data_IF_359401252505
#
_entry.id   IF_359401252505
#
_cell.length_a   1.000
_cell.length_b   1.000
_cell.length_c   1.000
_cell.angle_alpha   90.00
_cell.angle_beta   90.00
_cell.angle_gamma   90.00
#
_symmetry.space_group_name_H-M   'P 1'
#
loop_
_entity.id
_entity.type
_entity.pdbx_description
1 polymer ?
#
# COMPACT_ATOMS: atom_id res chain seq x y z
N UNK A 1 6.20 19.66 13.65
CA UNK A 1 5.06 18.45 13.25
C UNK A 1 3.74 18.41 12.59
N UNK A 2 3.24 19.65 12.18
CA UNK A 2 2.32 19.94 11.54
C UNK A 2 2.47 19.34 9.91
N UNK A 3 3.52 19.56 9.70
CA UNK A 3 3.81 19.12 7.68
C UNK A 3 3.64 17.78 8.00
N UNK A 4 4.59 17.06 8.72
CA UNK A 4 4.41 15.28 8.67
C UNK A 4 3.24 14.23 8.46
N UNK A 5 1.94 15.03 8.81
CA UNK A 5 0.67 14.92 9.24
C UNK A 5 -0.07 15.34 7.47
N UNK A 6 0.27 16.21 6.79
CA UNK A 6 0.47 16.65 5.76
C UNK A 6 0.55 15.66 4.49
N UNK A 7 1.91 15.76 4.64
CA UNK A 7 2.82 14.98 3.96
C UNK A 7 2.44 13.25 3.52
N UNK A 8 1.94 13.00 4.63
CA UNK A 8 0.99 11.43 4.67
C UNK A 8 -0.13 11.06 4.03
N UNK A 9 -0.75 12.17 4.76
CA UNK A 9 -2.37 11.98 3.70
C UNK A 9 -1.99 12.42 1.94
N UNK A 10 -1.47 13.67 1.54
CA UNK A 10 -0.45 13.89 0.27
C UNK A 10 -1.02 12.71 -0.36
N UNK A 11 0.00 11.60 0.30
CA UNK A 11 0.74 10.80 -0.77
C UNK A 11 -0.13 9.50 -0.56
N UNK A 12 -0.89 9.30 0.56
CA UNK A 12 -1.77 8.61 0.35
C UNK A 12 -2.95 8.99 -0.44
N UNK A 13 -3.72 9.94 -0.43
CA UNK A 13 -4.56 10.13 -1.33
C UNK A 13 -4.56 10.42 -2.37
N UNK A 14 -3.36 10.96 -3.32
CA UNK A 14 -2.56 10.69 -4.60
C UNK A 14 -2.47 9.35 -4.94
N UNK A 15 -1.93 8.57 -4.22
CA UNK A 15 -1.99 7.34 -4.75
C UNK A 15 -3.00 6.18 -5.06
N UNK A 16 -3.86 6.51 -3.85
CA UNK A 16 -5.38 6.09 -3.96
C UNK A 16 -6.95 6.11 -4.78
N UNK A 17 -6.19 8.10 -5.03
CA UNK A 17 -6.72 8.34 -6.79
C UNK A 17 -6.72 7.80 -7.93
N UNK A 18 -5.74 7.37 -8.16
CA UNK A 18 -5.06 6.34 -9.25
C UNK A 18 -5.72 4.92 -8.95
N UNK A 19 -5.63 4.30 -8.15
CA UNK A 19 -6.18 3.15 -7.65
C UNK A 19 -7.67 2.96 -7.99
N UNK A 20 -8.45 3.86 -7.54
CA UNK A 20 -9.87 4.19 -7.46
C UNK A 20 -10.54 4.59 -8.63
N UNK A 21 -9.62 5.37 -9.41
CA UNK A 21 -10.06 5.92 -10.33
C UNK A 21 -9.47 5.67 -11.76
N UNK A 22 -8.02 5.30 -11.72
CA UNK A 22 -7.26 4.52 -12.87
C UNK A 22 -7.88 3.29 -13.11
N UNK A 23 -7.25 2.93 -14.53
CA UNK A 23 -7.72 1.52 -14.80
C UNK A 23 -6.62 1.17 -14.75
N UNK A 24 -6.93 -0.45 -14.46
CA UNK A 24 -5.96 -1.40 -14.17
C UNK A 24 -6.35 -2.91 -15.03
N UNK A 25 -5.51 -3.63 -15.25
CA UNK A 25 -5.99 -4.59 -16.74
C UNK A 25 -6.80 -4.12 -17.38
N UNK A 26 -7.46 -2.98 -17.86
CA UNK A 26 -8.24 -2.58 -18.88
C UNK A 26 -9.96 -2.28 -17.99
N UNK A 27 -9.71 -2.45 -16.50
CA UNK A 27 -10.72 -2.47 -15.84
C UNK A 27 -10.79 -1.30 -14.95
N UNK A 28 -11.97 -0.37 -15.24
CA UNK A 28 -12.53 0.49 -13.84
C UNK A 28 -12.20 -0.09 -12.18
N UNK A 29 -12.03 0.69 -10.89
CA UNK A 29 -12.51 -0.15 -10.23
C UNK A 29 -13.59 -0.77 -9.82
N UNK A 30 -15.03 -0.61 -10.49
CA UNK A 30 -16.59 -0.86 -10.00
C UNK A 30 -16.39 -2.13 -10.49
N UNK A 31 -15.43 -2.13 -11.96
CA UNK A 31 -15.55 -3.49 -12.27
C UNK A 31 -14.90 -5.00 -11.95
N UNK A 32 -13.97 -4.22 -11.00
CA UNK A 32 -13.09 -5.77 -10.09
C UNK A 32 -13.36 -5.81 -8.97
N UNK A 33 -14.23 -5.12 -8.09
CA UNK A 33 -15.00 -5.51 -6.97
C UNK A 33 -15.94 -6.16 -7.21
N UNK A 34 -16.90 -6.68 -6.03
CA UNK A 34 -17.43 -7.25 -5.92
C UNK A 34 -18.84 -6.64 -5.93
N UNK A 35 -20.11 -7.02 -6.84
CA UNK A 35 -21.39 -6.07 -6.64
C UNK A 35 -21.66 -5.75 -5.03
N UNK A 36 -21.65 -6.37 -4.51
CA UNK A 36 -22.18 -6.20 -2.73
C UNK A 36 -20.71 -5.09 -1.89
N UNK A 37 -19.87 -5.50 -2.14
CA UNK A 37 -18.99 -4.65 -1.95
C UNK A 37 -19.08 -3.16 -2.64
N UNK A 38 -19.12 -2.90 -3.74
CA UNK A 38 -19.69 -1.71 -4.58
C UNK A 38 -21.11 -1.20 -3.80
N UNK A 39 -21.98 -1.96 -3.96
CA UNK A 39 -23.40 -2.08 -2.88
C UNK A 39 -23.27 -1.02 -1.31
N UNK A 40 -22.21 -1.59 -0.56
CA UNK A 40 -22.04 -0.98 0.79
C UNK A 40 -20.72 -0.14 0.92
N UNK A 41 -19.63 -0.42 0.01
CA UNK A 41 -19.12 0.84 0.35
C UNK A 41 -18.46 1.39 -1.23
N UNK A 42 -19.17 2.05 -1.34
CA UNK A 42 -18.78 2.76 -3.30
C UNK A 42 -17.81 3.71 -2.86
N UNK A 43 -16.88 3.60 -4.60
CA UNK A 43 -15.55 3.82 -4.97
C UNK A 43 -15.02 5.23 -4.01
N UNK A 44 -15.69 6.22 -4.12
CA UNK A 44 -15.37 7.71 -3.26
C UNK A 44 -15.54 7.37 -2.05
N UNK A 45 -15.92 6.40 -1.02
CA UNK A 45 -15.92 6.29 0.58
C UNK A 45 -14.49 5.04 0.40
N UNK A 46 -14.64 4.03 -0.54
CA UNK A 46 -12.97 3.52 -0.36
C UNK A 46 -12.18 4.11 -0.87
N UNK A 47 -12.03 5.32 -1.97
CA UNK A 47 -10.94 5.77 -1.56
C UNK A 47 -10.25 6.21 -0.29
N UNK A 48 -11.23 7.18 0.52
CA UNK A 48 -10.97 7.87 1.38
C UNK A 48 -10.61 7.11 2.57
N UNK A 49 -11.13 5.70 2.62
CA UNK A 49 -10.59 4.85 3.53
C UNK A 49 -9.85 4.38 3.92
N UNK A 50 -8.97 3.71 2.18
CA UNK A 50 -7.76 3.19 2.00
C UNK A 50 -6.47 3.81 2.17
N UNK A 51 -7.03 5.24 1.95
CA UNK A 51 -5.80 6.22 2.05
C UNK A 51 -5.83 6.70 3.37
N UNK A 52 -6.82 6.62 3.87
CA UNK A 52 -6.45 6.87 5.47
C UNK A 52 -5.50 5.52 5.93
N UNK A 53 -6.19 4.30 5.41
CA UNK A 53 -5.46 2.99 6.25
C UNK A 53 -4.36 3.33 5.68
N UNK A 54 -3.37 3.55 4.55
CA UNK A 54 -1.95 3.34 4.14
C UNK A 54 -1.51 4.39 4.85
N UNK A 55 -2.25 6.23 5.22
CA UNK A 55 -1.46 6.85 6.22
C UNK A 55 -1.35 6.94 7.64
N UNK A 56 -2.90 5.84 7.81
CA UNK A 56 -2.61 5.53 9.51
C UNK A 56 -1.83 4.33 9.80
N UNK A 57 -2.11 3.21 9.31
CA UNK A 57 -1.90 1.66 9.36
C UNK A 57 -0.26 1.74 8.89
N UNK A 58 -0.16 1.87 7.81
CA UNK A 58 0.98 1.41 7.12
C UNK A 58 2.10 2.52 7.60
N UNK A 59 2.17 3.85 7.49
CA UNK A 59 3.28 4.66 7.44
C UNK A 59 3.35 5.00 9.09
N UNK A 60 2.41 5.02 9.92
CA UNK A 60 2.51 5.70 11.40
C UNK A 60 2.69 4.28 12.09
N UNK A 61 2.28 3.01 11.64
CA UNK A 61 2.94 1.92 12.00
C UNK A 61 3.94 1.49 12.00
N UNK A 62 4.58 1.57 10.23
CA UNK A 62 5.93 1.68 10.17
C UNK A 62 6.90 2.46 11.05
N UNK A 63 6.80 3.76 11.52
CA UNK A 63 7.33 4.50 12.45
C UNK A 63 7.60 4.41 13.85
N UNK A 64 6.16 3.83 13.95
CA UNK A 64 6.07 3.27 15.69
C UNK A 64 6.80 2.23 15.92
N UNK A 65 7.35 1.49 15.14
CA UNK A 65 7.93 0.01 15.28
C UNK A 65 9.31 0.54 14.88
N UNK A 66 9.85 1.59 13.82
CA UNK A 66 11.20 1.60 13.88
C UNK A 66 11.39 2.51 14.93
N UNK A 67 11.05 3.10 15.76
CA UNK A 67 10.98 3.54 17.03
C UNK A 67 10.92 3.13 18.08
N UNK A 68 10.01 1.78 18.21
CA UNK A 68 10.49 0.66 19.24
C UNK A 68 11.31 -0.10 19.25
N UNK A 69 12.26 -0.54 18.08
CA UNK A 69 12.82 -1.34 17.96
C UNK A 69 14.21 -0.89 17.54
N UNK A 70 14.10 0.64 17.78
CA UNK A 70 15.38 1.38 17.57
C UNK A 70 15.40 2.01 19.56
N UNK A 71 14.85 0.93 20.09
CA UNK A 71 15.00 1.58 21.81
C UNK A 71 14.11 2.96 21.91
N UNK A 72 13.51 3.53 21.09
CA UNK A 72 12.81 4.77 21.58
C UNK A 72 13.96 6.02 20.88
N UNK A 73 14.74 5.45 20.41
CA UNK A 73 16.23 6.62 19.85
C UNK A 73 15.16 7.37 19.09
N UNK A 74 15.69 8.32 18.86
CA UNK A 74 14.74 9.75 17.81
C UNK A 74 15.74 9.45 16.60
N UNK A 75 16.78 9.33 16.69
CA UNK A 75 17.36 9.58 15.37
C UNK A 75 17.51 8.83 14.65
N UNK A 76 16.55 7.73 14.88
CA UNK A 76 16.12 6.60 13.53
C UNK A 76 14.97 7.82 12.66
N UNK A 77 14.76 9.22 13.20
CA UNK A 77 14.04 9.61 12.36
C UNK A 77 14.51 11.18 11.61
N UNK A 78 16.09 11.43 12.05
CA UNK A 78 16.44 12.50 11.55
C UNK A 78 18.44 12.28 10.95
N UNK A 79 18.81 10.85 10.95
CA UNK A 79 19.42 10.36 10.19
C UNK A 79 19.27 8.87 9.37
N UNK A 80 19.55 8.71 8.02
CA UNK A 80 19.20 7.62 7.38
C UNK A 80 20.31 6.47 8.39
N UNK A 81 19.06 5.64 8.81
CA UNK A 81 19.42 4.38 9.23
C UNK A 81 19.07 2.90 8.33
N UNK A 82 19.81 2.09 7.96
CA UNK A 82 19.37 1.07 7.07
C UNK A 82 18.70 -0.27 7.72
N UNK A 83 18.49 -0.41 9.11
CA UNK A 83 18.11 -1.51 10.45
C UNK A 83 16.35 -0.76 10.02
N UNK A 84 16.31 0.83 10.33
CA UNK A 84 15.08 1.05 10.20
C UNK A 84 14.55 1.30 8.95
N UNK A 85 15.21 1.52 8.10
CA UNK A 85 14.78 1.00 6.26
C UNK A 85 14.00 -0.09 6.41
N UNK A 86 14.70 -1.12 6.89
CA UNK A 86 14.54 -2.34 6.37
C UNK A 86 13.52 -2.96 7.32
N UNK A 87 12.97 -1.79 8.92
CA UNK A 87 12.06 -2.45 9.26
C UNK A 87 10.89 -2.12 8.74
N UNK A 88 10.96 -0.70 7.70
CA UNK A 88 9.90 0.38 7.62
C UNK A 88 9.18 -0.75 6.46
N UNK A 89 10.25 -1.02 4.97
CA UNK A 89 10.02 -2.15 4.13
C UNK A 89 9.27 -3.77 4.70
N UNK A 90 9.87 -4.44 5.11
CA UNK A 90 9.08 -5.57 5.93
C UNK A 90 7.64 -5.44 6.32
N UNK A 91 7.52 -4.05 7.01
CA UNK A 91 6.15 -3.93 7.25
C UNK A 91 5.26 -3.12 6.28
N UNK A 92 5.67 -2.61 5.24
CA UNK A 92 5.07 -2.08 4.44
C UNK A 92 4.79 -3.38 3.72
N UNK A 93 5.91 -4.47 3.10
CA UNK A 93 5.27 -5.49 2.56
C UNK A 93 4.64 -6.28 3.00
N UNK A 94 4.78 -6.88 4.14
CA UNK A 94 4.19 -8.04 4.91
C UNK A 94 2.82 -7.53 5.06
N UNK A 95 2.34 -6.25 5.44
CA UNK A 95 1.09 -5.59 5.76
C UNK A 95 0.58 -6.13 4.50
N UNK A 96 0.44 -5.52 3.26
CA UNK A 96 0.00 -5.68 1.96
C UNK A 96 -0.16 -6.99 1.65
N UNK A 97 0.68 -7.66 1.52
CA UNK A 97 0.65 -9.09 1.36
C UNK A 97 -0.75 -10.05 2.46
N UNK A 98 -0.74 -9.34 3.83
CA UNK A 98 -1.70 -9.87 4.50
C UNK A 98 -3.08 -9.42 4.26
N UNK A 99 -2.91 -8.29 4.19
CA UNK A 99 -4.27 -7.42 3.24
C UNK A 99 -4.73 -8.16 2.00
N UNK A 100 -3.73 -8.97 1.20
CA UNK A 100 -4.38 -9.63 -0.46
C UNK A 100 -4.57 -10.84 0.22
N UNK A 101 -3.88 -11.84 1.00
CA UNK A 101 -4.17 -12.87 1.08
C UNK A 101 -5.71 -13.17 1.91
N UNK A 102 -6.02 -11.86 2.81
CA UNK A 102 -6.84 -12.65 3.92
C UNK A 102 -8.08 -11.21 3.81
N UNK A 103 -8.07 -10.08 3.47
CA UNK A 103 -8.90 -9.03 3.41
C UNK A 103 -9.57 -8.97 2.60
N UNK A 104 -8.53 -9.08 0.76
CA UNK A 104 -9.28 -8.70 -0.46
C UNK A 104 -10.15 -10.10 -0.85
N UNK A 105 -10.31 -11.45 -0.08
CA UNK A 105 -10.88 -12.80 -0.71
C UNK A 105 -11.88 -12.49 -1.60
N UNK A 106 -13.09 -11.80 -0.19
CA UNK A 106 -14.49 -11.60 -0.85
C UNK A 106 -14.76 -10.43 -1.44
N UNK A 107 -13.83 -9.50 -2.04
CA UNK A 107 -13.66 -8.21 -1.96
C UNK A 107 -13.58 -8.08 -3.97
N UNK A 108 -13.17 -8.95 -4.67
CA UNK A 108 -13.01 -9.35 -6.14
C UNK A 108 -14.10 -9.29 -6.40
N UNK A 109 -14.77 -9.02 -7.79
CA UNK A 109 -15.53 -9.72 -8.50
C UNK A 109 -14.84 -10.89 -9.09
N UNK A 110 -15.97 -11.93 -9.65
CA UNK A 110 -15.55 -13.09 -10.08
C UNK A 110 -14.97 -13.20 -11.00
N UNK A 111 -13.74 -14.13 -11.81
CA UNK A 111 -12.88 -14.26 -12.59
C UNK A 111 -11.84 -13.14 -12.37
N UNK A 112 -11.87 -11.95 -11.84
CA UNK A 112 -11.26 -10.74 -11.60
C UNK A 112 -9.83 -11.24 -10.58
N UNK A 113 -8.45 -10.65 -10.74
CA UNK A 113 -7.43 -11.02 -10.29
C UNK A 113 -7.31 -9.77 -9.71
N UNK A 114 -6.41 -9.63 -8.69
CA UNK A 114 -5.66 -8.31 -8.04
C UNK A 114 -5.91 -6.75 -8.36
N UNK A 115 -6.46 -6.40 -7.42
CA UNK A 115 -6.30 -5.09 -7.12
C UNK A 115 -5.58 -3.91 -7.77
N UNK A 116 -4.26 -4.21 -7.86
CA UNK A 116 -3.88 -3.20 -8.91
C UNK A 116 -2.24 -3.74 -9.46
N UNK A 117 -2.60 -4.23 -10.86
CA UNK A 117 -1.60 -4.20 -11.88
C UNK A 117 -1.82 -3.51 -13.20
N UNK A 118 -1.25 -2.41 -13.39
CA UNK A 118 -1.35 -1.46 -14.88
C UNK A 118 -0.79 -2.18 -15.65
N UNK A 119 0.47 -2.82 -15.58
CA UNK A 119 0.96 -3.48 -16.53
C UNK A 119 0.86 -5.17 -17.32
N UNK A 120 -0.40 -5.43 -16.13
CA UNK A 120 -0.84 -6.74 -16.59
C UNK A 120 -1.15 -7.30 -18.07
N UNK A 121 -1.91 -6.48 -18.45
CA UNK A 121 -2.58 -6.91 -20.45
C UNK A 121 -1.16 -6.72 -21.32
N UNK A 122 -0.12 -6.87 -20.59
CA UNK A 122 1.33 -6.92 -21.24
C UNK A 122 1.86 -8.12 -20.86
N UNK A 123 0.99 -8.94 -20.07
CA UNK A 123 1.58 -10.40 -19.79
C UNK A 123 2.77 -10.60 -18.56
N UNK A 124 2.44 -11.53 -18.34
CA UNK A 124 3.34 -12.13 -17.21
C UNK A 124 4.57 -12.00 -16.94
N UNK A 125 5.20 -11.52 -17.44
CA UNK A 125 6.63 -10.83 -17.80
C UNK A 125 6.81 -9.72 -16.98
N UNK A 126 6.07 -8.58 -17.21
CA UNK A 126 5.30 -7.52 -16.34
C UNK A 126 5.17 -7.48 -15.14
N UNK A 127 4.26 -8.71 -14.88
CA UNK A 127 3.20 -9.27 -13.70
C UNK A 127 3.32 -10.51 -13.24
N UNK A 128 5.09 -10.78 -12.71
CA UNK A 128 5.32 -12.39 -12.17
C UNK A 128 4.38 -12.46 -11.29
N UNK A 129 3.77 -14.21 -11.17
CA UNK A 129 3.44 -14.37 -9.78
C UNK A 129 4.82 -14.82 -9.13
N UNK A 130 4.74 -14.47 -7.80
CA UNK A 130 5.34 -14.34 -6.27
C UNK A 130 4.91 -15.76 -5.72
N UNK A 131 3.96 -15.89 -5.27
CA UNK A 131 3.31 -17.20 -4.96
C UNK A 131 1.91 -17.23 -4.96
N UNK A 132 0.95 -18.45 -4.42
CA UNK A 132 -0.40 -19.01 -4.41
C UNK A 132 -0.89 -19.31 -2.50
N UNK A 133 -1.55 -18.50 -2.44
CA UNK A 133 -1.66 -18.71 -1.17
C UNK A 133 -3.49 -18.38 -0.89
N UNK A 134 -3.77 -19.78 -0.31
CA UNK A 134 -5.58 -19.47 0.18
C UNK A 134 -6.28 -19.08 -1.16
N UNK A 135 -6.08 -19.84 -2.65
CA UNK A 135 -7.12 -19.18 -3.65
C UNK A 135 -6.28 -17.96 -4.32
N UNK A 136 -5.48 -17.35 -3.66
CA UNK A 136 -4.99 -16.18 -4.08
C UNK A 136 -3.72 -15.66 -4.79
N UNK A 137 -3.51 -15.36 -6.02
CA UNK A 137 -2.33 -15.01 -6.68
C UNK A 137 -1.82 -14.06 -5.90
N UNK A 138 -0.57 -14.08 -5.39
CA UNK A 138 0.52 -13.04 -5.08
C UNK A 138 0.73 -11.76 -6.15
N UNK A 139 0.65 -10.77 -6.93
CA UNK A 139 1.65 -10.83 -7.89
C UNK A 139 2.73 -9.63 -7.37
N UNK A 140 3.76 -9.47 -8.48
CA UNK A 140 4.74 -8.28 -8.30
C UNK A 140 4.36 -7.11 -8.22
N UNK A 141 3.62 -6.89 -8.74
CA UNK A 141 3.21 -5.03 -9.12
C UNK A 141 1.98 -4.81 -8.32
N UNK A 142 1.34 -5.50 -7.71
CA UNK A 142 0.65 -5.19 -6.36
C UNK A 142 1.64 -4.70 -5.21
N UNK A 143 3.10 -5.42 -5.02
CA UNK A 143 4.09 -5.23 -3.80
C UNK A 143 5.00 -4.33 -4.76
N UNK A 144 4.72 -3.48 -5.71
CA UNK A 144 5.71 -2.48 -6.19
C UNK A 144 5.81 -1.08 -5.33
N UNK A 145 4.34 -0.43 -5.04
CA UNK A 145 4.36 0.44 -4.39
C UNK A 145 4.79 0.44 -2.89
N UNK A 146 4.51 -0.41 -2.39
CA UNK A 146 5.34 -0.76 -1.06
C UNK A 146 6.40 -1.07 -0.70
N UNK A 147 7.21 -1.77 -2.11
CA UNK A 147 9.02 -1.60 -2.18
C UNK A 147 8.94 -0.08 -2.26
N UNK A 148 8.57 0.61 -2.95
CA UNK A 148 9.31 1.76 -3.34
C UNK A 148 8.44 3.19 -2.69
N UNK A 149 7.78 3.35 -2.21
CA UNK A 149 7.38 4.30 -1.44
C UNK A 149 7.93 4.18 -0.26
N UNK A 150 8.32 3.41 0.52
CA UNK A 150 9.21 3.42 1.89
C UNK A 150 10.52 3.88 2.01
N UNK A 151 10.91 4.03 0.63
CA UNK A 151 12.36 4.57 0.56
C UNK A 151 11.92 6.45 0.31
N UNK A 152 11.25 6.52 -0.13
CA UNK A 152 10.90 8.47 -0.49
C UNK A 152 10.13 8.64 0.68
N UNK A 153 9.26 8.22 1.56
CA UNK A 153 8.89 8.39 3.03
C UNK A 153 10.19 8.20 3.84
N UNK A 154 10.86 7.79 4.12
CA UNK A 154 11.72 7.54 4.70
C UNK A 154 12.60 8.98 4.61
N UNK A 155 13.21 9.18 3.31
CA UNK A 155 14.11 10.16 3.03
C UNK A 155 13.51 11.32 3.51
N UNK A 156 11.70 11.52 2.86
CA UNK A 156 11.16 12.77 3.53
C UNK A 156 10.84 12.99 4.70
N UNK A 157 10.46 11.97 5.43
CA UNK A 157 10.60 12.03 7.40
C UNK A 157 12.07 12.26 7.72
N UNK A 158 13.09 12.44 7.13
CA UNK A 158 14.36 12.97 7.86
C UNK A 158 14.57 14.53 7.62
N UNK A 159 14.32 14.55 6.42
CA UNK A 159 14.30 15.96 5.99
C UNK A 159 13.23 16.95 6.94
N UNK A 160 12.33 16.35 7.33
CA UNK A 160 11.11 16.99 7.82
C UNK A 160 11.67 16.99 9.20
N UNK A 161 12.43 16.48 9.86
CA UNK A 161 12.97 16.23 11.18
C UNK A 161 14.40 17.31 11.42
N UNK A 162 14.99 17.66 10.05
CA UNK A 162 16.35 18.29 10.29
C UNK A 162 15.86 19.44 9.93
#
# INVERSE_FOLDING_TARGET
>A
SRGLGDVYKRQSLGWELWFSYGWISGDGVDLRRSESLNTWLPKDINWLMNSMGDAGTVLLGGTWLMWVIHKKDQIVFKEWKWSGFCVLLTWCVTQNILVEMFLYHDQLAEDKLLSWAPLSPLGPYFNPVLFEYNDRTIMLQSQMPWLILPWFFYRTLINLNN
#
